data_IF_260378685914
#
_entry.id   IF_260378685914
#
_cell.length_a   1.000
_cell.length_b   1.000
_cell.length_c   1.000
_cell.angle_alpha   90.00
_cell.angle_beta   90.00
_cell.angle_gamma   90.00
#
_symmetry.space_group_name_H-M   'P 1'
#
loop_
_entity.id
_entity.type
_entity.pdbx_description
1 polymer ?
#
# COMPACT_ATOMS: atom_id res chain seq x y z
N UNK A 1 19.87 27.41 -16.14
CA UNK A 1 19.04 26.66 -17.29
C UNK A 1 18.02 26.00 -15.54
N UNK A 2 17.16 25.65 -16.50
CA UNK A 2 15.81 24.63 -15.19
C UNK A 2 16.44 23.28 -15.17
N UNK A 3 16.70 22.25 -13.96
CA UNK A 3 17.03 20.97 -14.15
C UNK A 3 15.57 20.19 -13.61
N UNK A 4 15.68 19.31 -14.52
CA UNK A 4 14.56 18.24 -14.43
C UNK A 4 15.16 17.05 -13.82
N UNK A 5 13.89 16.59 -13.06
CA UNK A 5 14.77 15.41 -12.10
C UNK A 5 13.56 14.45 -12.24
N UNK A 6 14.03 13.09 -12.30
CA UNK A 6 12.87 12.07 -12.91
C UNK A 6 13.53 10.78 -12.69
N UNK A 7 12.48 9.62 -12.90
CA UNK A 7 13.53 8.54 -12.26
C UNK A 7 12.87 7.60 -11.28
N UNK A 8 12.67 6.09 -10.95
CA UNK A 8 12.52 5.11 -10.22
C UNK A 8 13.14 5.47 -8.93
N UNK A 9 14.38 5.85 -8.61
CA UNK A 9 15.04 5.94 -7.71
C UNK A 9 14.85 8.07 -7.04
N UNK A 10 14.15 8.92 -7.45
CA UNK A 10 14.09 9.94 -6.90
C UNK A 10 12.71 9.79 -6.77
N UNK A 11 11.85 11.48 -5.86
CA UNK A 11 10.91 11.43 -5.34
C UNK A 11 10.76 12.95 -5.41
N UNK A 12 9.51 13.28 -5.31
CA UNK A 12 9.18 14.96 -4.77
C UNK A 12 10.03 15.49 -3.62
N UNK A 13 9.30 14.69 -2.66
CA UNK A 13 10.17 14.79 -1.37
C UNK A 13 12.17 14.97 -1.68
N UNK A 14 12.73 14.09 -1.92
CA UNK A 14 13.85 13.95 -2.44
C UNK A 14 14.44 15.09 -3.20
N UNK A 15 13.71 15.50 -4.11
CA UNK A 15 13.87 16.77 -5.38
C UNK A 15 14.00 17.95 -4.12
N UNK A 16 12.93 18.22 -3.55
CA UNK A 16 12.52 19.85 -2.63
C UNK A 16 13.88 19.39 -1.67
N UNK A 17 13.95 18.45 -0.70
CA UNK A 17 14.76 18.88 0.35
C UNK A 17 16.14 18.46 -0.01
N UNK A 18 16.47 18.09 -1.19
CA UNK A 18 18.30 17.59 -0.96
C UNK A 18 18.43 18.42 -2.43
N UNK A 19 18.25 18.23 -3.36
CA UNK A 19 18.53 18.48 -4.89
C UNK A 19 18.32 20.38 -4.89
N UNK A 20 16.85 20.84 -4.90
CA UNK A 20 16.21 21.69 -5.31
C UNK A 20 17.03 23.29 -4.01
N UNK A 21 17.64 22.78 -3.27
CA UNK A 21 18.12 23.71 -2.01
C UNK A 21 19.51 23.85 -2.67
N UNK A 22 20.18 22.91 -3.18
CA UNK A 22 21.49 22.82 -4.01
C UNK A 22 22.04 23.55 -5.06
N UNK A 23 20.40 23.62 -6.14
CA UNK A 23 20.89 24.49 -7.31
C UNK A 23 20.00 25.92 -7.31
N UNK A 24 20.34 26.92 -7.80
CA UNK A 24 19.92 28.29 -7.82
C UNK A 24 18.91 28.38 -8.78
N UNK A 25 18.85 27.43 -9.84
CA UNK A 25 17.90 27.34 -11.15
C UNK A 25 16.12 27.02 -10.43
N UNK A 26 15.66 26.85 -12.04
CA UNK A 26 14.26 25.62 -11.20
C UNK A 26 14.52 24.67 -11.05
N UNK A 27 14.78 24.07 -10.31
CA UNK A 27 14.28 22.28 -10.28
C UNK A 27 12.74 21.99 -10.05
N UNK A 28 12.86 20.94 -11.00
CA UNK A 28 11.43 20.51 -10.73
C UNK A 28 11.69 18.83 -10.51
N UNK A 29 10.57 17.82 -10.33
CA UNK A 29 10.76 16.52 -10.23
C UNK A 29 9.60 16.46 -11.23
N UNK A 30 10.07 15.43 -11.94
CA UNK A 30 8.73 15.07 -13.14
C UNK A 30 8.89 13.48 -12.82
N UNK A 31 7.10 13.25 -12.90
CA UNK A 31 7.22 11.38 -12.26
C UNK A 31 7.52 10.47 -13.32
N UNK A 32 7.12 11.05 -14.62
CA UNK A 32 7.73 10.09 -15.87
C UNK A 32 7.43 10.86 -16.90
N UNK A 33 7.91 10.23 -18.11
CA UNK A 33 8.01 11.14 -19.45
C UNK A 33 7.40 11.36 -19.83
N UNK A 34 6.18 11.35 -20.11
CA UNK A 34 4.92 11.35 -20.32
C UNK A 34 4.86 13.05 -19.99
N UNK A 35 4.91 13.13 -18.72
CA UNK A 35 4.66 14.82 -18.30
C UNK A 35 5.83 16.01 -18.82
N UNK A 36 7.13 15.60 -19.33
CA UNK A 36 8.67 16.25 -18.98
C UNK A 36 7.79 17.57 -20.46
N UNK A 37 6.68 16.81 -21.26
CA UNK A 37 6.68 17.97 -22.68
C UNK A 37 6.02 19.14 -21.76
N UNK A 38 5.00 18.64 -21.13
CA UNK A 38 4.17 19.92 -20.49
C UNK A 38 4.98 20.88 -19.54
N UNK A 39 5.95 20.23 -18.43
CA UNK A 39 6.23 20.76 -17.80
C UNK A 39 7.73 21.43 -18.70
N UNK A 40 8.27 21.14 -19.61
CA UNK A 40 9.05 22.04 -20.53
C UNK A 40 8.37 23.18 -21.43
N UNK A 41 7.41 23.27 -21.76
CA UNK A 41 6.31 23.96 -22.34
C UNK A 41 6.17 25.33 -21.50
N UNK A 42 5.72 24.69 -20.17
CA UNK A 42 5.71 26.08 -19.11
C UNK A 42 6.75 26.47 -19.01
N UNK A 43 7.91 25.32 -18.81
CA UNK A 43 9.28 26.74 -18.38
C UNK A 43 9.80 27.24 -19.54
N UNK A 44 9.80 26.60 -20.82
CA UNK A 44 9.77 27.81 -22.07
C UNK A 44 8.98 28.85 -22.21
N UNK A 45 7.82 28.84 -21.55
CA UNK A 45 6.54 30.33 -22.16
C UNK A 45 6.68 31.27 -21.15
N UNK A 46 7.64 32.16 -22.03
CA UNK A 46 7.68 33.39 -21.02
C UNK A 46 6.50 34.50 -20.06
N UNK A 47 5.27 33.72 -20.29
CA UNK A 47 4.38 34.50 -19.83
C UNK A 47 3.59 33.29 -18.79
N UNK A 48 4.38 31.84 -19.00
CA UNK A 48 3.62 30.86 -18.05
C UNK A 48 4.78 30.38 -17.24
N UNK A 49 6.04 30.69 -17.14
CA UNK A 49 7.38 30.52 -16.18
C UNK A 49 6.92 30.87 -15.13
N UNK A 50 7.00 31.61 -15.02
CA UNK A 50 7.11 33.26 -13.81
C UNK A 50 5.61 32.24 -12.58
N UNK A 51 4.85 32.21 -13.08
CA UNK A 51 3.47 31.46 -12.41
C UNK A 51 4.30 30.13 -12.12
N UNK A 52 4.42 29.43 -13.28
CA UNK A 52 5.25 27.24 -12.69
C UNK A 52 5.91 27.96 -11.96
N UNK A 53 6.93 28.69 -11.50
CA UNK A 53 8.27 28.50 -10.99
C UNK A 53 7.80 28.76 -9.70
N UNK A 54 7.20 29.65 -9.22
CA UNK A 54 6.19 30.26 -8.28
C UNK A 54 5.67 28.87 -7.22
N UNK A 55 4.95 28.06 -8.30
CA UNK A 55 4.34 27.55 -8.15
C UNK A 55 4.77 26.13 -7.46
N UNK A 56 5.77 25.83 -8.21
CA UNK A 56 6.62 24.80 -7.71
C UNK A 56 7.96 25.30 -6.30
N UNK A 57 8.47 26.63 -6.48
CA UNK A 57 8.51 26.57 -5.19
C UNK A 57 7.76 26.11 -3.82
N UNK A 58 6.80 26.45 -3.81
CA UNK A 58 5.57 26.36 -2.83
C UNK A 58 5.68 25.40 -2.63
N UNK A 59 5.49 24.12 -3.53
CA UNK A 59 4.80 23.02 -3.43
C UNK A 59 6.37 22.45 -2.79
N UNK A 60 7.68 22.53 -3.19
CA UNK A 60 8.58 22.28 -2.45
C UNK A 60 8.96 22.85 -0.90
N UNK A 61 8.69 24.21 -0.71
CA UNK A 61 8.76 24.25 0.61
C UNK A 61 7.98 23.77 1.52
N UNK A 62 6.75 23.86 1.10
CA UNK A 62 5.85 22.60 1.79
C UNK A 62 5.69 20.91 2.09
N UNK A 63 6.91 20.56 1.13
CA UNK A 63 7.40 19.31 1.47
C UNK A 63 8.55 19.38 2.32
N UNK A 64 9.47 20.53 2.47
CA UNK A 64 10.63 20.76 3.30
C UNK A 64 10.20 20.92 4.37
N UNK A 65 9.17 21.72 4.33
CA UNK A 65 8.20 21.77 6.20
C UNK A 65 8.15 20.53 6.40
N UNK A 66 7.40 19.41 5.89
CA UNK A 66 6.69 18.28 5.99
C UNK A 66 7.70 17.49 6.41
N UNK A 67 9.14 17.69 5.96
CA UNK A 67 10.38 16.46 5.73
C UNK A 67 10.53 16.76 7.57
N UNK A 68 11.19 18.42 7.56
CA UNK A 68 11.47 18.53 8.82
C UNK A 68 10.90 18.35 9.87
N UNK A 69 9.56 18.07 10.01
CA UNK A 69 8.30 17.77 10.79
C UNK A 69 8.67 16.57 11.05
N UNK A 70 8.31 16.06 10.58
CA UNK A 70 8.81 14.34 10.84
C UNK A 70 9.79 14.28 11.30
N UNK A 71 11.16 14.30 10.76
CA UNK A 71 12.43 14.27 11.43
C UNK A 71 12.99 15.14 12.51
N UNK A 72 11.89 16.23 13.00
CA UNK A 72 12.06 16.62 14.31
C UNK A 72 10.69 15.86 14.98
N UNK A 73 10.34 14.84 14.83
CA UNK A 73 9.51 14.47 15.95
C UNK A 73 10.21 13.88 17.43
N UNK A 74 9.93 14.86 18.19
CA UNK A 74 10.09 14.46 19.63
C UNK A 74 9.87 12.96 20.15
N UNK A 75 10.67 12.03 20.55
CA UNK A 75 10.94 10.78 20.71
C UNK A 75 10.93 10.44 22.35
N UNK A 76 10.05 9.77 22.84
CA UNK A 76 10.33 8.82 24.39
C UNK A 76 11.27 8.29 24.46
N UNK A 77 11.55 7.81 25.49
CA UNK A 77 12.68 6.29 25.56
C UNK A 77 11.48 5.24 25.54
N UNK A 78 12.31 4.23 25.12
CA UNK A 78 11.63 2.94 24.58
C UNK A 78 10.95 2.40 26.27
N UNK A 79 11.96 2.59 27.36
CA UNK A 79 11.27 2.47 28.40
C UNK A 79 10.13 2.99 29.31
N UNK A 80 9.79 4.33 28.51
CA UNK A 80 8.45 5.25 29.22
C UNK A 80 7.82 4.47 27.93
N UNK A 81 8.22 4.45 27.00
CA UNK A 81 6.84 3.82 26.29
C UNK A 81 6.32 2.44 26.27
N UNK A 82 7.19 1.47 26.52
CA UNK A 82 7.11 -0.07 27.36
C UNK A 82 6.07 0.42 28.67
N UNK A 83 6.46 0.92 29.51
CA UNK A 83 5.40 1.68 30.49
C UNK A 83 4.48 1.92 30.32
N UNK A 84 4.13 2.54 28.95
CA UNK A 84 3.20 3.59 28.73
C UNK A 84 2.28 2.21 27.72
N UNK A 85 2.35 1.20 27.15
CA UNK A 85 1.83 0.34 26.61
C UNK A 85 0.36 0.49 26.60
N UNK A 86 -0.09 -0.57 25.66
CA UNK A 86 -1.85 -0.97 25.42
C UNK A 86 -1.33 -2.13 26.58
N UNK A 87 -2.57 -1.83 27.27
CA UNK A 87 -2.63 -3.20 28.10
C UNK A 87 -4.34 -3.93 28.17
N UNK A 88 -4.49 -5.23 27.43
CA UNK A 88 -5.50 -5.65 26.69
C UNK A 88 -5.99 -6.98 27.81
N UNK A 89 -6.92 -6.71 28.85
CA UNK A 89 -7.48 -8.19 29.11
C UNK A 89 -8.10 -9.32 28.34
N UNK A 90 -7.29 -10.32 28.58
CA UNK A 90 -7.42 -11.17 27.61
C UNK A 90 -7.87 -12.27 28.39
N UNK A 91 -8.96 -13.06 27.74
CA UNK A 91 -9.53 -14.26 28.17
C UNK A 91 -9.70 -14.68 26.88
N UNK A 92 -9.78 -16.40 27.58
CA UNK A 92 -9.73 -17.66 26.89
C UNK A 92 -10.51 -17.47 25.44
N UNK A 93 -12.13 -17.19 26.42
CA UNK A 93 -13.28 -17.34 25.13
C UNK A 93 -13.32 -15.68 24.37
N UNK A 94 -12.03 -14.80 24.47
CA UNK A 94 -12.46 -13.73 23.40
C UNK A 94 -11.44 -13.78 22.41
N UNK A 95 -10.87 -15.26 22.58
CA UNK A 95 -9.61 -15.61 21.63
C UNK A 95 -10.21 -16.45 20.58
N UNK A 96 -10.57 -16.01 19.44
CA UNK A 96 -10.87 -17.06 18.46
C UNK A 96 -9.57 -18.58 17.89
N UNK A 97 -10.22 -19.51 18.08
CA UNK A 97 -8.94 -20.97 18.11
C UNK A 97 -8.94 -21.01 16.37
N UNK A 98 -8.29 -21.38 15.65
CA UNK A 98 -8.36 -21.80 14.39
C UNK A 98 -9.16 -22.86 14.27
N UNK A 99 -9.62 -22.77 12.79
CA UNK A 99 -10.24 -24.39 12.74
C UNK A 99 -9.04 -25.00 12.06
N UNK A 100 -7.82 -25.09 11.54
CA UNK A 100 -7.08 -25.38 11.35
C UNK A 100 -5.56 -25.17 11.66
N UNK A 101 -4.30 -26.08 11.80
CA UNK A 101 -3.14 -24.95 12.51
C UNK A 101 -2.06 -25.71 10.78
N UNK A 102 -0.78 -24.83 10.47
CA UNK A 102 0.10 -24.98 9.64
C UNK A 102 -0.61 -24.12 8.08
N UNK A 103 -0.13 -24.44 7.33
CA UNK A 103 -0.50 -24.05 6.35
C UNK A 103 -1.15 -24.39 4.82
N UNK A 104 -2.16 -24.08 4.13
CA UNK A 104 -3.38 -24.48 3.12
C UNK A 104 -2.72 -23.87 1.82
N UNK A 105 -2.75 -24.24 0.66
CA UNK A 105 -2.87 -23.36 -0.63
C UNK A 105 -4.19 -23.58 -0.98
N UNK A 106 -4.58 -22.43 -2.05
CA UNK A 106 -5.66 -21.97 -2.69
C UNK A 106 -5.07 -21.96 -4.29
N UNK A 107 -5.74 -22.81 -4.96
CA UNK A 107 -5.29 -22.99 -6.15
C UNK A 107 -6.48 -23.19 -6.65
N UNK A 108 -7.33 -23.11 -7.05
CA UNK A 108 -8.96 -23.48 -7.22
C UNK A 108 -9.82 -22.68 -7.49
N UNK A 109 -9.04 -21.16 -6.98
CA UNK A 109 -10.27 -19.85 -6.89
C UNK A 109 -10.15 -19.21 -8.32
N UNK A 110 -12.01 -18.56 -8.64
CA UNK A 110 -12.18 -18.11 -9.70
C UNK A 110 -11.32 -16.53 -9.57
N UNK A 111 -11.26 -16.13 -10.60
CA UNK A 111 -11.51 -14.70 -10.73
C UNK A 111 -12.58 -14.03 -10.54
N UNK A 112 -13.59 -14.69 -11.08
CA UNK A 112 -15.07 -13.95 -10.78
C UNK A 112 -15.64 -13.84 -9.33
N UNK A 113 -15.09 -14.56 -8.63
CA UNK A 113 -15.35 -14.10 -7.29
C UNK A 113 -14.65 -13.59 -6.49
N UNK A 114 -12.99 -13.53 -6.96
CA UNK A 114 -12.19 -12.17 -6.59
C UNK A 114 -12.57 -11.29 -6.70
N UNK A 115 -12.92 -10.79 -8.25
CA UNK A 115 -13.61 -9.18 -8.61
C UNK A 115 -14.32 -8.87 -8.03
N UNK A 116 -15.58 -9.63 -7.10
CA UNK A 116 -16.56 -8.95 -5.92
C UNK A 116 -15.94 -8.06 -5.13
N UNK A 117 -14.46 -8.08 -5.00
CA UNK A 117 -13.89 -7.66 -3.59
C UNK A 117 -13.30 -6.48 -4.05
N UNK A 118 -13.20 -5.95 -5.32
CA UNK A 118 -12.57 -4.95 -5.74
C UNK A 118 -12.99 -3.53 -5.26
N UNK A 119 -11.84 -2.96 -4.66
CA UNK A 119 -12.07 -1.46 -4.18
C UNK A 119 -11.78 -0.78 -5.51
N UNK A 120 -12.71 0.16 -6.24
CA UNK A 120 -12.58 1.16 -7.38
C UNK A 120 -11.79 2.06 -7.19
N UNK A 121 -11.57 2.36 -6.32
CA UNK A 121 -11.37 3.68 -5.82
C UNK A 121 -10.10 3.98 -6.01
N UNK A 122 -9.11 2.71 -5.68
CA UNK A 122 -7.68 2.93 -5.87
C UNK A 122 -7.19 2.54 -7.20
N UNK A 123 -8.36 1.98 -8.17
CA UNK A 123 -7.83 2.41 -9.60
C UNK A 123 -7.71 3.19 -9.89
N UNK A 124 -8.42 3.66 -9.93
CA UNK A 124 -8.81 5.54 -10.84
C UNK A 124 -7.51 6.17 -10.00
N UNK A 125 -6.65 6.10 -8.96
CA UNK A 125 -5.58 6.83 -8.90
C UNK A 125 -4.34 6.22 -9.57
N UNK A 126 -4.19 5.40 -10.68
CA UNK A 126 -3.46 4.97 -11.07
C UNK A 126 -3.27 5.98 -12.74
N UNK A 127 -4.82 6.92 -13.09
CA UNK A 127 -4.47 8.01 -13.72
C UNK A 127 -4.59 8.96 -13.26
N UNK A 128 -4.61 9.32 -11.84
CA UNK A 128 -4.31 10.94 -11.18
C UNK A 128 -5.90 11.19 -11.03
N UNK A 129 -6.51 10.75 -11.14
CA UNK A 129 -8.24 10.89 -10.75
C UNK A 129 -8.12 10.29 -9.42
N UNK A 130 -8.73 11.62 -8.67
CA UNK A 130 -8.87 11.50 -6.96
C UNK A 130 -10.18 11.39 -6.81
N UNK A 131 -11.14 10.81 -6.10
CA UNK A 131 -12.50 10.48 -5.69
C UNK A 131 -12.57 9.32 -5.03
N UNK A 132 -13.48 9.34 -4.39
CA UNK A 132 -14.03 7.69 -3.87
C UNK A 132 -15.62 7.20 -4.93
N UNK A 133 -15.14 5.61 -5.47
CA UNK A 133 -15.82 5.04 -6.14
C UNK A 133 -16.94 4.99 -5.04
N UNK A 134 -18.20 4.82 -5.50
CA UNK A 134 -18.83 5.55 -6.92
C UNK A 134 -18.88 6.91 -7.21
N UNK A 135 -18.89 7.62 -6.22
CA UNK A 135 -19.01 9.41 -6.45
C UNK A 135 -18.22 10.15 -7.47
N UNK A 136 -17.13 9.55 -7.65
CA UNK A 136 -15.67 9.83 -8.95
C UNK A 136 -16.76 10.04 -10.22
N UNK A 137 -18.28 8.80 -9.98
CA UNK A 137 -18.20 9.17 -11.65
C UNK A 137 -19.40 9.95 -12.21
N UNK A 138 -19.51 10.90 -11.05
CA UNK A 138 -20.69 12.49 -10.87
C UNK A 138 -19.98 13.12 -10.40
N UNK A 139 -18.53 13.18 -10.74
CA UNK A 139 -17.95 14.32 -10.25
C UNK A 139 -17.93 15.20 -11.55
N UNK A 140 -17.81 16.75 -11.46
CA UNK A 140 -18.28 17.56 -12.20
C UNK A 140 -16.99 17.51 -13.46
N UNK A 141 -16.02 17.75 -13.00
CA UNK A 141 -14.86 18.04 -13.77
C UNK A 141 -14.41 16.69 -14.09
N UNK A 142 -14.57 15.48 -13.56
CA UNK A 142 -13.66 14.32 -13.64
C UNK A 142 -14.45 13.05 -14.42
N UNK A 143 -15.61 13.49 -14.13
CA UNK A 143 -16.75 12.31 -13.56
C UNK A 143 -16.58 11.64 -14.98
N UNK A 144 -16.94 12.50 -16.44
CA UNK A 144 -16.39 11.78 -17.61
C UNK A 144 -15.52 10.90 -18.14
N UNK A 145 -14.11 11.32 -17.75
CA UNK A 145 -13.04 10.54 -17.40
C UNK A 145 -13.28 9.14 -17.10
N UNK A 146 -13.74 9.76 -15.37
CA UNK A 146 -13.93 8.34 -14.80
C UNK A 146 -15.09 7.02 -15.33
N UNK A 147 -15.88 7.37 -15.91
CA UNK A 147 -17.19 6.88 -16.73
C UNK A 147 -15.83 5.81 -17.37
N UNK A 148 -15.50 6.42 -18.55
CA UNK A 148 -14.70 6.22 -19.96
C UNK A 148 -13.90 4.95 -19.15
N UNK A 149 -12.98 5.35 -18.50
CA UNK A 149 -12.01 4.36 -17.76
C UNK A 149 -12.56 3.40 -17.03
N UNK A 150 -13.91 3.69 -16.05
CA UNK A 150 -13.84 2.40 -15.58
C UNK A 150 -14.90 1.92 -16.44
N UNK A 151 -15.78 1.66 -17.86
CA UNK A 151 -15.89 1.05 -18.69
C UNK A 151 -15.16 0.40 -19.64
N UNK A 152 -14.14 0.65 -20.01
CA UNK A 152 -12.55 0.55 -20.14
C UNK A 152 -12.19 -0.85 -19.39
N UNK A 153 -12.12 -0.46 -18.05
CA UNK A 153 -11.47 -1.37 -16.92
C UNK A 153 -12.71 -2.73 -16.86
N UNK A 154 -13.60 -2.18 -16.98
CA UNK A 154 -14.71 -3.17 -16.65
C UNK A 154 -14.58 -4.02 -18.01
N UNK A 155 -14.54 -3.89 -19.24
CA UNK A 155 -14.79 -4.34 -20.11
C UNK A 155 -13.07 -5.70 -20.65
N UNK A 156 -12.04 -5.01 -20.10
CA UNK A 156 -10.74 -5.23 -20.14
C UNK A 156 -10.93 -6.54 -18.51
N UNK A 157 -11.24 -6.24 -17.77
CA UNK A 157 -11.16 -7.61 -16.30
C UNK A 157 -12.53 -8.41 -16.99
N UNK A 158 -13.57 -8.15 -18.02
CA UNK A 158 -14.83 -9.33 -18.08
C UNK A 158 -13.65 -10.21 -19.05
N UNK A 159 -12.54 -9.71 -19.87
CA UNK A 159 -11.91 -10.47 -20.92
C UNK A 159 -11.29 -11.32 -20.10
N UNK A 160 -10.36 -10.80 -19.09
CA UNK A 160 -9.21 -11.49 -18.40
C UNK A 160 -9.97 -12.35 -17.64
N UNK A 161 -11.05 -12.67 -17.40
CA UNK A 161 -12.16 -13.82 -16.71
C UNK A 161 -12.35 -14.56 -17.68
N UNK A 162 -13.46 -14.25 -18.19
CA UNK A 162 -13.75 -15.12 -19.79
C UNK A 162 -12.85 -16.14 -20.12
N UNK A 163 -11.43 -15.88 -20.34
CA UNK A 163 -10.49 -16.15 -21.22
C UNK A 163 -9.42 -16.79 -20.06
N UNK A 164 -10.27 -16.48 -19.14
CA UNK A 164 -8.73 -17.07 -17.95
C UNK A 164 -7.40 -16.79 -18.46
N UNK A 165 -6.91 -15.45 -18.52
CA UNK A 165 -5.72 -14.29 -19.22
C UNK A 165 -4.55 -14.21 -17.87
N UNK A 166 -5.32 -14.24 -16.45
CA UNK A 166 -4.36 -14.15 -14.97
C UNK A 166 -4.73 -15.90 -14.35
N UNK A 167 -3.72 -16.14 -13.64
CA UNK A 167 -3.82 -17.15 -12.53
C UNK A 167 -3.87 -16.57 -11.21
N UNK A 168 -4.75 -16.93 -10.37
CA UNK A 168 -5.36 -16.35 -8.78
C UNK A 168 -4.64 -17.79 -8.23
N UNK A 169 -3.80 -17.25 -7.02
CA UNK A 169 -3.34 -18.34 -6.43
C UNK A 169 -2.75 -17.83 -4.77
N UNK A 170 -3.20 -18.35 -3.74
CA UNK A 170 -2.76 -18.07 -2.45
C UNK A 170 -2.27 -19.27 -1.52
N UNK A 171 -1.49 -18.70 -0.44
CA UNK A 171 -1.44 -19.26 0.65
C UNK A 171 -1.30 -18.76 1.62
N UNK A 172 -2.10 -19.50 2.93
CA UNK A 172 -2.20 -19.03 4.29
C UNK A 172 -2.03 -20.55 5.59
N UNK A 173 -2.11 -19.70 6.60
CA UNK A 173 -1.80 -20.81 7.33
C UNK A 173 -2.19 -19.90 8.64
N UNK A 174 -1.97 -20.66 10.19
CA UNK A 174 -2.15 -20.51 11.50
C UNK A 174 -1.04 -20.73 12.12
N UNK A 175 -0.26 -20.25 13.04
CA UNK A 175 0.53 -20.63 14.01
C UNK A 175 -0.10 -20.71 15.79
N UNK A 176 0.54 -21.50 16.35
CA UNK A 176 0.39 -21.06 18.03
C UNK A 176 1.29 -19.46 17.99
N UNK A 177 0.80 -18.63 18.91
CA UNK A 177 2.02 -17.51 18.79
C UNK A 177 1.49 -16.83 20.21
N UNK A 178 2.34 -16.51 21.42
CA UNK A 178 1.92 -15.80 21.92
C UNK A 178 3.02 -14.36 21.76
N UNK A 179 2.92 -13.16 22.78
CA UNK A 179 3.77 -12.16 23.04
C UNK A 179 4.65 -12.33 24.05
N UNK A 180 5.95 -11.84 23.65
CA UNK A 180 6.81 -12.14 25.07
C UNK A 180 7.61 -10.34 24.87
N UNK A 181 7.39 -9.52 25.55
CA UNK A 181 7.81 -8.06 25.61
C UNK A 181 7.22 -7.29 24.50
N UNK A 182 7.83 -7.02 22.85
CA UNK A 182 7.63 -6.79 22.30
C UNK A 182 7.72 -7.40 20.63
N UNK A 183 7.92 -8.48 21.18
CA UNK A 183 7.98 -9.61 20.28
C UNK A 183 6.75 -10.19 20.30
N UNK A 184 6.52 -10.91 18.62
CA UNK A 184 5.97 -12.17 18.40
C UNK A 184 6.70 -13.61 18.39
N UNK A 185 6.41 -14.31 19.44
CA UNK A 185 6.52 -15.89 19.30
C UNK A 185 5.95 -17.00 18.27
N UNK A 186 6.27 -17.22 17.61
CA UNK A 186 5.48 -18.30 17.12
C UNK A 186 5.77 -19.20 17.39
N UNK A 187 5.31 -20.65 17.81
CA UNK A 187 5.17 -21.58 18.23
C UNK A 187 5.14 -22.77 16.80
N UNK A 188 6.25 -23.81 17.50
CA UNK A 188 6.27 -25.23 16.53
C UNK A 188 5.18 -25.89 16.57
N UNK A 189 4.35 -26.03 17.62
CA UNK A 189 3.30 -26.61 17.78
C UNK A 189 2.37 -26.13 18.88
N UNK A 190 1.31 -26.75 19.37
CA UNK A 190 0.49 -26.40 20.11
C UNK A 190 1.16 -26.74 22.03
N UNK A 191 2.28 -27.50 21.64
CA UNK A 191 2.63 -27.83 23.16
C UNK A 191 3.83 -26.63 23.71
N UNK A 192 3.63 -25.68 22.96
CA UNK A 192 4.27 -24.01 23.10
C UNK A 192 5.84 -24.13 23.49
N UNK A 193 6.83 -25.22 23.55
CA UNK A 193 8.16 -25.50 23.65
C UNK A 193 9.33 -25.23 23.37
N UNK A 194 8.84 -25.41 21.92
CA UNK A 194 9.81 -24.99 20.83
C UNK A 194 9.50 -23.66 20.46
N UNK A 195 10.43 -22.40 20.64
CA UNK A 195 10.49 -21.64 19.50
C UNK A 195 10.19 -22.29 17.89
N UNK A 196 9.54 -21.60 16.89
CA UNK A 196 9.56 -21.87 15.38
C UNK A 196 10.09 -20.48 14.52
N UNK A 197 9.84 -19.37 15.22
CA UNK A 197 10.41 -17.55 14.77
C UNK A 197 9.77 -16.90 15.59
N UNK A 198 10.17 -15.96 15.56
CA UNK A 198 10.02 -14.42 16.34
C UNK A 198 10.28 -13.75 15.40
N UNK A 199 9.06 -12.71 15.73
CA UNK A 199 9.06 -11.49 15.03
C UNK A 199 9.51 -10.28 16.10
N UNK A 200 10.50 -9.31 15.92
CA UNK A 200 10.22 -7.86 16.59
C UNK A 200 9.63 -7.15 15.77
N UNK A 201 8.88 -6.63 17.05
CA UNK A 201 8.29 -5.82 16.88
C UNK A 201 8.47 -4.49 17.11
N UNK A 202 7.86 -3.49 16.38
CA UNK A 202 9.20 -1.59 16.76
C UNK A 202 7.20 -1.40 17.60
N UNK A 203 7.65 -0.64 19.11
CA UNK A 203 6.80 0.34 19.70
C UNK A 203 7.10 1.48 19.45
N UNK A 204 5.81 1.97 19.01
CA UNK A 204 5.82 3.40 18.78
C UNK A 204 6.32 4.32 20.21
N UNK A 205 7.26 5.36 19.51
CA UNK A 205 7.92 6.25 20.22
C UNK A 205 7.84 7.95 20.14
N UNK A 206 6.79 8.19 19.28
CA UNK A 206 6.54 9.71 18.73
C UNK A 206 5.29 10.14 20.41
N UNK A 207 6.03 11.44 20.64
CA UNK A 207 5.09 11.74 21.76
C UNK A 207 4.27 12.01 20.89
N UNK A 208 3.10 11.64 22.08
CA UNK A 208 1.83 11.58 22.01
C UNK A 208 0.98 13.17 22.79
N UNK A 209 -0.20 13.53 21.85
CA UNK A 209 -0.77 14.81 22.92
C UNK A 209 -1.39 14.61 23.65
N UNK A 210 -1.71 12.95 24.01
CA UNK A 210 -2.94 12.58 24.83
C UNK A 210 -1.97 11.36 25.41
N UNK A 211 -2.74 11.22 26.70
CA UNK A 211 -2.27 9.87 27.26
C UNK A 211 -2.77 8.58 26.71
N UNK A 212 -2.37 8.81 25.35
CA UNK A 212 -2.87 7.46 24.67
C UNK A 212 -1.16 6.15 24.87
N UNK A 213 -1.85 4.79 24.62
CA UNK A 213 -0.91 4.53 24.74
C UNK A 213 -0.10 3.93 23.87
N UNK A 214 1.35 3.79 24.03
CA UNK A 214 2.00 3.52 23.15
C UNK A 214 2.37 2.15 22.62
N UNK A 215 1.59 1.66 21.02
CA UNK A 215 0.89 0.48 20.41
C UNK A 215 2.60 -0.45 20.26
N UNK A 216 2.80 -1.77 20.26
CA UNK A 216 3.32 -2.52 19.22
C UNK A 216 2.62 -3.39 18.36
N UNK A 217 2.89 -3.89 17.19
CA UNK A 217 2.13 -5.13 16.96
C UNK A 217 1.75 -6.39 17.89
N UNK A 218 2.58 -6.74 18.67
CA UNK A 218 2.79 -7.47 19.43
C UNK A 218 1.47 -7.65 20.85
N UNK A 219 1.57 -6.14 21.33
CA UNK A 219 0.39 -6.13 22.09
C UNK A 219 -1.16 -6.66 21.78
N UNK A 220 -1.15 -7.06 20.51
CA UNK A 220 -2.68 -7.43 19.97
C UNK A 220 -2.40 -8.54 20.01
N UNK A 221 -1.05 -9.78 20.62
CA UNK A 221 -1.64 -10.92 20.37
C UNK A 221 -1.36 -11.62 22.03
N UNK A 222 -1.98 -12.28 22.85
CA UNK A 222 -2.20 -12.70 23.87
C UNK A 222 -0.61 -13.18 24.88
N UNK A 223 -0.46 -12.21 25.65
CA UNK A 223 1.06 -12.86 26.27
C UNK A 223 0.84 -14.09 27.30
N UNK A 224 2.00 -15.27 27.17
CA UNK A 224 2.36 -16.05 27.50
C UNK A 224 1.80 -16.03 28.76
N UNK A 225 2.49 -14.96 29.49
CA UNK A 225 2.00 -14.55 31.19
C UNK A 225 0.38 -15.02 31.32
N UNK A 226 -0.37 -14.62 30.02
CA UNK A 226 -1.96 -14.58 30.78
C UNK A 226 -2.40 -15.92 30.79
N UNK A 227 -1.32 -17.01 30.19
CA UNK A 227 -2.24 -18.60 30.27
C UNK A 227 -3.16 -18.79 29.14
N UNK A 228 -3.22 -17.70 28.18
CA UNK A 228 -3.95 -17.71 26.83
C UNK A 228 -3.51 -18.47 25.86
N UNK A 229 -4.47 -19.15 24.92
CA UNK A 229 -3.94 -20.16 23.67
C UNK A 229 -4.11 -19.11 22.71
N UNK A 230 -3.20 -18.45 22.11
CA UNK A 230 -3.45 -17.96 21.19
C UNK A 230 -2.50 -18.05 19.51
N UNK A 231 -2.66 -17.43 18.48
CA UNK A 231 -2.45 -17.63 17.26
C UNK A 231 -2.28 -16.73 16.38
N UNK A 232 -1.21 -16.77 15.36
CA UNK A 232 -0.94 -16.00 14.07
C UNK A 232 -1.40 -16.03 12.84
N UNK A 233 -2.38 -15.59 12.08
CA UNK A 233 -2.39 -15.92 10.94
C UNK A 233 -1.14 -15.37 10.14
N UNK A 234 -0.82 -15.72 8.93
CA UNK A 234 0.04 -15.13 7.68
C UNK A 234 -0.61 -15.51 6.47
N UNK A 235 -0.32 -14.97 5.69
CA UNK A 235 -1.04 -15.22 4.02
C UNK A 235 0.10 -14.63 3.15
N UNK A 236 -0.50 -15.28 2.15
CA UNK A 236 0.50 -14.25 0.34
C UNK A 236 -0.55 -14.51 -0.64
N UNK A 237 -0.96 -13.67 -0.88
CA UNK A 237 -1.93 -13.97 -2.40
C UNK A 237 -1.27 -13.38 -3.64
N UNK A 238 -1.64 -13.24 -4.75
CA UNK A 238 -1.10 -12.97 -6.11
C UNK A 238 -2.25 -13.38 -7.46
N UNK A 239 -2.54 -12.65 -7.95
CA UNK A 239 -3.36 -12.43 -8.98
C UNK A 239 -2.41 -12.27 -10.53
N UNK A 240 -1.45 -11.74 -10.28
CA UNK A 240 -0.84 -11.68 -11.70
C UNK A 240 -0.04 -12.32 -12.38
N UNK A 241 0.20 -13.99 -12.12
CA UNK A 241 0.49 -14.96 -12.87
C UNK A 241 0.16 -15.10 -13.90
N UNK A 242 0.67 -14.44 -15.39
CA UNK A 242 0.46 -14.17 -16.32
C UNK A 242 0.51 -12.78 -17.04
N UNK A 243 0.10 -11.54 -15.72
CA UNK A 243 0.04 -10.32 -16.21
C UNK A 243 0.92 -9.49 -16.90
N UNK A 244 2.45 -9.99 -16.75
CA UNK A 244 3.12 -9.27 -17.16
C UNK A 244 3.57 -10.00 -18.97
N UNK A 245 2.63 -11.10 -19.07
CA UNK A 245 2.80 -11.89 -20.21
C UNK A 245 1.64 -11.24 -21.28
N UNK A 246 0.46 -10.66 -20.69
CA UNK A 246 -0.61 -9.58 -21.12
C UNK A 246 -0.47 -8.32 -21.69
N UNK A 247 0.56 -7.74 -20.92
CA UNK A 247 0.92 -6.49 -21.37
C UNK A 247 1.77 -6.41 -21.71
N UNK A 248 2.91 -7.44 -21.70
CA UNK A 248 3.74 -7.12 -23.11
C UNK A 248 2.84 -7.66 -24.88
N UNK A 249 2.06 -8.35 -24.58
CA UNK A 249 1.63 -8.45 -25.78
C UNK A 249 0.65 -7.43 -26.31
N UNK A 250 0.43 -6.32 -25.60
CA UNK A 250 -0.26 -5.06 -25.80
C UNK A 250 0.60 -3.96 -26.29
N UNK A 251 2.05 -3.99 -25.26
CA UNK A 251 3.58 -3.19 -25.82
C UNK A 251 3.94 -3.71 -27.32
N UNK A 252 3.31 -5.15 -27.58
CA UNK A 252 4.05 -5.33 -29.05
C UNK A 252 3.17 -4.43 -30.18
N UNK A 253 2.11 -4.16 -29.65
CA UNK A 253 1.02 -3.27 -30.48
C UNK A 253 0.93 -1.90 -30.25
N UNK A 254 1.87 -1.43 -29.63
CA UNK A 254 2.17 0.27 -28.99
C UNK A 254 0.62 0.67 -28.30
N UNK A 255 0.13 -0.59 -27.73
CA UNK A 255 -1.12 -0.26 -26.90
C UNK A 255 -0.66 -0.11 -25.24
N UNK A 256 0.08 0.97 -24.95
CA UNK A 256 0.69 1.63 -23.50
C UNK A 256 -0.45 1.31 -22.73
N UNK A 257 -1.64 1.80 -23.03
CA UNK A 257 -2.96 1.96 -22.32
C UNK A 257 -3.11 0.75 -21.64
N UNK A 258 -3.88 0.12 -22.83
CA UNK A 258 -3.92 -1.41 -22.10
C UNK A 258 -3.01 -2.46 -21.24
N UNK A 259 -1.74 -2.31 -21.59
CA UNK A 259 -0.52 -2.85 -20.78
C UNK A 259 -0.90 -1.97 -19.16
N UNK A 260 -0.92 -0.55 -19.16
CA UNK A 260 -0.63 -0.23 -17.80
C UNK A 260 -2.15 -1.14 -17.21
N UNK A 261 -3.30 -0.89 -17.97
CA UNK A 261 -4.58 -0.96 -17.51
C UNK A 261 -4.54 -2.35 -17.13
N UNK A 262 -3.97 -3.53 -17.39
CA UNK A 262 -3.47 -5.12 -17.02
C UNK A 262 -3.05 -4.77 -15.93
N UNK A 263 -1.97 -4.19 -15.90
CA UNK A 263 -0.95 -3.97 -14.24
C UNK A 263 -1.75 -3.52 -13.39
N UNK A 264 -2.28 -2.67 -13.53
CA UNK A 264 -3.68 -1.69 -12.90
C UNK A 264 -4.45 -3.08 -12.14
N UNK A 265 -5.70 -3.83 -13.24
CA UNK A 265 -6.17 -4.42 -12.59
C UNK A 265 -5.60 -6.21 -11.85
N UNK A 266 -4.70 -6.40 -12.19
CA UNK A 266 -4.01 -7.34 -11.37
C UNK A 266 -3.55 -7.19 -10.15
N UNK A 267 -3.28 -5.14 -9.68
CA UNK A 267 -3.27 -5.28 -8.33
C UNK A 267 -4.48 -4.88 -7.43
N UNK A 268 -5.10 -4.67 -8.38
CA UNK A 268 -6.43 -4.58 -7.84
C UNK A 268 -7.38 -5.73 -7.42
N UNK A 269 -7.00 -6.91 -8.39
CA UNK A 269 -7.40 -7.84 -8.02
C UNK A 269 -6.13 -8.81 -6.71
N UNK A 270 -5.68 -8.43 -6.85
CA UNK A 270 -4.14 -8.87 -5.08
C UNK A 270 -5.45 -8.20 -4.34
N UNK A 271 -5.47 -7.26 -4.57
CA UNK A 271 -5.89 -6.64 -2.96
C UNK A 271 -7.40 -6.99 -2.96
N UNK A 272 -8.54 -7.50 -3.54
CA UNK A 272 -9.41 -8.01 -4.00
C UNK A 272 -9.19 -9.83 -2.83
N UNK A 273 -8.22 -10.18 -3.68
CA UNK A 273 -8.28 -11.31 -3.47
C UNK A 273 -7.97 -11.52 -1.74
N UNK A 274 -7.04 -10.46 -1.21
CA UNK A 274 -6.45 -10.01 0.41
C UNK A 274 -8.11 -9.93 1.05
N UNK A 275 -8.83 -9.15 0.75
CA UNK A 275 -9.78 -9.19 1.22
C UNK A 275 -11.09 -10.21 1.64
N UNK A 276 -11.15 -11.05 0.16
CA UNK A 276 -11.55 -12.20 0.30
C UNK A 276 -11.12 -13.18 0.90
N UNK A 277 -9.85 -13.68 1.41
CA UNK A 277 -9.01 -14.34 2.19
C UNK A 277 -9.27 -13.85 3.28
N UNK A 278 -9.55 -12.40 3.71
CA UNK A 278 -9.99 -12.14 4.85
C UNK A 278 -11.02 -12.49 5.51
N UNK A 279 -11.87 -12.54 4.87
CA UNK A 279 -13.61 -13.44 4.80
C UNK A 279 -13.48 -14.75 5.12
N UNK A 280 -12.76 -15.47 4.42
CA UNK A 280 -12.79 -16.78 4.69
C UNK A 280 -11.68 -17.56 5.90
N UNK A 281 -10.68 -16.65 6.54
CA UNK A 281 -10.33 -17.16 7.18
C UNK A 281 -10.45 -16.50 8.74
#
# INVERSE_FOLDING_TARGET
QPLLIGGATTSRAHTAVKIAPAYDGSTVHVLDASRVVNVVSDLLSPDRRAAFDEKTRSEQEKARKLFEHRQNRELISLEIARENRAVIDWRADDVPTPSFLGRRVIDDISLEEIARYIDWTYFFSAWDLKGKFPKILEHERHGAAARELYEHGQGLLGRIISEKLLTPRAVYGFWPANQEGDDIVVWSDESRDREHLRFHMLRQQAVKPNEQPYFALSDFVAPRSAGVEDHIGAFAVTTGIGADELAKEFEKDHDDYNSIMVKALADRLAEAFAELLHERA
#
